data_IF_034576715490
#
_entry.id   IF_034576715490
#
_cell.length_a   1.000
_cell.length_b   1.000
_cell.length_c   1.000
_cell.angle_alpha   90.00
_cell.angle_beta   90.00
_cell.angle_gamma   90.00
#
_symmetry.space_group_name_H-M   'P 1'
#
loop_
_entity.id
_entity.type
_entity.pdbx_description
1 polymer ?
2 non-polymer ?
3 water ?
#
# COMPACT_ATOMS: atom_id res chain seq x y z
N UNK A 1 -18.43 1.30 -10.74
CA UNK A 1 -18.37 0.28 -11.83
C UNK A 1 -17.01 0.29 -12.53
N UNK A 2 -16.20 -0.74 -12.28
CA UNK A 2 -14.87 -0.85 -12.88
C UNK A 2 -14.94 -1.09 -14.38
N UNK A 3 -14.01 -0.48 -15.11
CA UNK A 3 -13.91 -0.66 -16.56
C UNK A 3 -13.29 -2.01 -16.89
N UNK A 4 -13.38 -2.43 -18.15
CA UNK A 4 -12.82 -3.72 -18.52
C UNK A 4 -11.32 -3.65 -18.79
N UNK A 5 -10.84 -2.45 -19.12
CA UNK A 5 -9.40 -2.22 -19.31
C UNK A 5 -8.90 -1.32 -18.20
N UNK A 6 -7.60 -1.37 -17.96
CA UNK A 6 -6.97 -0.53 -16.95
C UNK A 6 -5.60 -0.08 -17.47
N UNK A 7 -5.29 1.20 -17.27
CA UNK A 7 -3.95 1.72 -17.52
C UNK A 7 -3.12 1.48 -16.27
N UNK A 8 -1.92 0.94 -16.45
CA UNK A 8 -0.97 0.76 -15.35
C UNK A 8 0.24 1.63 -15.65
N UNK A 9 0.46 2.62 -14.81
CA UNK A 9 1.59 3.51 -14.96
C UNK A 9 2.75 2.96 -14.13
N UNK A 10 3.86 2.67 -14.80
CA UNK A 10 5.04 2.09 -14.15
C UNK A 10 5.59 0.93 -14.95
N UNK A 13 8.60 -4.61 -13.80
CA UNK A 13 8.65 -5.36 -12.54
C UNK A 13 7.39 -5.18 -11.71
N UNK A 14 7.32 -4.08 -10.97
CA UNK A 14 6.15 -3.75 -10.14
C UNK A 14 4.89 -3.63 -11.00
N UNK A 15 5.07 -3.23 -12.26
CA UNK A 15 3.96 -3.11 -13.22
C UNK A 15 3.33 -4.44 -13.59
N UNK A 16 4.16 -5.45 -13.87
CA UNK A 16 3.64 -6.78 -14.19
C UNK A 16 2.93 -7.40 -12.99
N UNK A 17 3.43 -7.11 -11.79
CA UNK A 17 2.80 -7.59 -10.56
C UNK A 17 1.42 -6.96 -10.37
N UNK A 18 1.32 -5.65 -10.62
CA UNK A 18 0.04 -4.97 -10.55
C UNK A 18 -0.90 -5.48 -11.63
N UNK A 19 -0.35 -5.80 -12.80
CA UNK A 19 -1.14 -6.41 -13.88
C UNK A 19 -1.77 -7.72 -13.41
N UNK A 20 -0.99 -8.54 -12.72
CA UNK A 20 -1.51 -9.80 -12.17
C UNK A 20 -2.67 -9.53 -11.21
N UNK A 21 -2.54 -8.51 -10.37
CA UNK A 21 -3.62 -8.21 -9.43
C UNK A 21 -4.85 -7.68 -10.18
N UNK A 22 -4.62 -6.84 -11.18
CA UNK A 22 -5.72 -6.32 -12.01
C UNK A 22 -6.48 -7.47 -12.69
N UNK A 23 -5.75 -8.40 -13.29
CA UNK A 23 -6.39 -9.55 -13.95
C UNK A 23 -7.12 -10.46 -12.98
N UNK A 24 -6.54 -10.64 -11.80
CA UNK A 24 -7.22 -11.37 -10.71
C UNK A 24 -8.58 -10.78 -10.35
N UNK A 25 -8.66 -9.44 -10.32
CA UNK A 25 -9.90 -8.72 -10.02
C UNK A 25 -10.96 -8.87 -11.11
N UNK A 26 -10.51 -9.16 -12.33
CA UNK A 26 -11.43 -9.32 -13.44
C UNK A 26 -11.18 -8.37 -14.60
N UNK A 27 -10.14 -7.54 -14.50
CA UNK A 27 -9.78 -6.70 -15.65
C UNK A 27 -9.35 -7.62 -16.77
N UNK A 28 -9.81 -7.33 -17.99
CA UNK A 28 -9.53 -8.18 -19.14
C UNK A 28 -8.24 -7.78 -19.84
N UNK A 29 -7.90 -6.50 -19.77
CA UNK A 29 -6.71 -5.98 -20.45
C UNK A 29 -6.00 -4.90 -19.62
N UNK A 30 -4.67 -4.96 -19.60
CA UNK A 30 -3.85 -3.96 -18.94
C UNK A 30 -3.00 -3.24 -19.97
N UNK A 31 -3.05 -1.92 -19.93
CA UNK A 31 -2.32 -1.06 -20.84
C UNK A 31 -1.24 -0.33 -20.07
N UNK A 32 0.01 -0.68 -20.36
CA UNK A 32 1.15 -0.07 -19.67
C UNK A 32 1.54 1.28 -20.23
N UNK A 33 1.75 2.22 -19.32
CA UNK A 33 2.24 3.55 -19.65
C UNK A 33 3.44 3.86 -18.76
N UNK A 34 4.41 4.59 -19.32
CA UNK A 34 5.53 5.10 -18.52
C UNK A 34 6.13 6.35 -19.15
N UNK A 43 -4.16 14.63 -22.37
CA UNK A 43 -4.38 14.12 -23.73
C UNK A 43 -5.74 13.43 -23.95
N UNK A 44 -5.96 12.87 -25.14
CA UNK A 44 -7.31 12.44 -25.53
C UNK A 44 -7.65 10.93 -25.43
N UNK A 45 -7.02 10.22 -24.50
CA UNK A 45 -7.30 8.78 -24.34
C UNK A 45 -8.64 8.44 -23.70
N UNK A 46 -9.22 7.27 -24.04
CA UNK A 46 -10.42 6.86 -23.34
C UNK A 46 -10.16 6.79 -21.83
N UNK A 47 -11.18 7.11 -21.05
CA UNK A 47 -11.09 7.14 -19.59
C UNK A 47 -11.28 5.78 -18.94
N UNK A 48 -10.34 4.87 -19.18
CA UNK A 48 -10.35 3.62 -18.42
C UNK A 48 -9.82 3.91 -17.02
N UNK A 49 -10.12 3.00 -16.10
CA UNK A 49 -9.57 3.04 -14.74
C UNK A 49 -8.06 3.13 -14.84
N UNK A 50 -7.43 3.77 -13.85
CA UNK A 50 -5.99 3.95 -13.83
C UNK A 50 -5.41 3.37 -12.54
N UNK A 51 -4.17 2.90 -12.61
CA UNK A 51 -3.43 2.58 -11.38
C UNK A 51 -1.98 3.03 -11.50
N UNK A 52 -1.39 3.42 -10.37
CA UNK A 52 0.01 3.86 -10.37
C UNK A 52 0.88 2.80 -9.70
N UNK A 53 1.63 2.07 -10.52
CA UNK A 53 2.46 0.96 -10.05
C UNK A 53 3.88 1.42 -9.80
N UNK A 54 4.03 2.37 -8.88
CA UNK A 54 5.34 2.88 -8.52
C UNK A 54 5.55 2.66 -7.02
N UNK A 55 6.57 1.87 -6.67
CA UNK A 55 6.80 1.48 -5.27
C UNK A 55 7.24 2.66 -4.42
N UNK A 56 7.86 3.63 -5.09
CA UNK A 56 8.36 4.83 -4.45
C UNK A 56 7.26 5.80 -4.04
N UNK A 57 7.18 6.07 -2.73
CA UNK A 57 6.08 6.85 -2.15
C UNK A 57 5.93 8.25 -2.72
N UNK A 58 7.06 8.92 -2.94
CA UNK A 58 7.07 10.32 -3.35
C UNK A 58 6.63 10.51 -4.81
N UNK A 59 7.12 9.64 -5.68
CA UNK A 59 6.78 9.66 -7.10
C UNK A 59 5.32 9.23 -7.26
N UNK A 60 4.92 8.20 -6.53
CA UNK A 60 3.53 7.74 -6.58
C UNK A 60 2.56 8.87 -6.29
N UNK A 61 2.84 9.67 -5.26
CA UNK A 61 1.98 10.78 -4.86
C UNK A 61 1.91 11.86 -5.94
N UNK A 62 3.06 12.19 -6.52
CA UNK A 62 3.12 13.21 -7.57
C UNK A 62 2.31 12.78 -8.79
N UNK A 63 2.54 11.55 -9.24
CA UNK A 63 1.80 10.99 -10.38
C UNK A 63 0.31 10.90 -10.06
N UNK A 64 -0.02 10.50 -8.82
CA UNK A 64 -1.41 10.47 -8.34
C UNK A 64 -2.08 11.82 -8.53
N UNK A 65 -1.40 12.89 -8.11
CA UNK A 65 -1.96 14.23 -8.21
C UNK A 65 -2.20 14.63 -9.67
N UNK A 66 -1.23 14.36 -10.54
CA UNK A 66 -1.31 14.69 -11.96
C UNK A 66 -2.45 13.95 -12.66
N UNK A 67 -2.54 12.64 -12.43
CA UNK A 67 -3.57 11.79 -13.05
C UNK A 67 -4.97 12.19 -12.60
N UNK A 68 -5.11 12.48 -11.30
CA UNK A 68 -6.38 12.92 -10.72
C UNK A 68 -6.83 14.24 -11.31
N UNK A 69 -5.88 15.13 -11.60
CA UNK A 69 -6.17 16.45 -12.17
C UNK A 69 -6.55 16.41 -13.65
N UNK A 70 -6.33 15.27 -14.30
CA UNK A 70 -6.69 15.08 -15.70
C UNK A 70 -7.96 14.24 -15.89
N UNK A 71 -8.76 14.14 -14.82
CA UNK A 71 -10.08 13.51 -14.88
C UNK A 71 -10.12 11.99 -14.92
N UNK A 72 -9.07 11.34 -14.42
CA UNK A 72 -9.02 9.88 -14.39
C UNK A 72 -9.41 9.37 -13.01
N UNK A 73 -10.03 8.19 -12.99
CA UNK A 73 -10.32 7.51 -11.74
C UNK A 73 -9.14 6.61 -11.41
N UNK A 74 -8.51 6.82 -10.26
CA UNK A 74 -7.39 5.95 -9.85
C UNK A 74 -7.93 4.91 -8.88
N UNK A 75 -8.15 3.70 -9.37
CA UNK A 75 -8.83 2.66 -8.59
C UNK A 75 -7.90 2.04 -7.55
N UNK A 76 -8.47 1.24 -6.65
CA UNK A 76 -7.66 0.36 -5.80
C UNK A 76 -7.54 -0.98 -6.49
N UNK A 77 -6.36 -1.60 -6.40
CA UNK A 77 -6.18 -2.96 -6.88
C UNK A 77 -6.04 -3.82 -5.64
N UNK A 78 -7.00 -4.73 -5.48
CA UNK A 78 -7.13 -5.57 -4.28
C UNK A 78 -7.29 -7.02 -4.71
N UNK A 79 -6.29 -7.84 -4.42
CA UNK A 79 -6.33 -9.25 -4.78
C UNK A 79 -7.51 -9.93 -4.09
N UNK A 80 -8.17 -10.84 -4.79
CA UNK A 80 -9.32 -11.53 -4.23
C UNK A 80 -9.02 -12.28 -2.92
N UNK A 81 -7.75 -12.64 -2.71
CA UNK A 81 -7.34 -13.33 -1.48
C UNK A 81 -7.07 -12.40 -0.29
N UNK A 82 -7.07 -11.10 -0.52
CA UNK A 82 -6.92 -10.15 0.59
C UNK A 82 -8.21 -10.19 1.39
N UNK A 83 -8.07 -10.36 2.71
CA UNK A 83 -9.22 -10.44 3.59
C UNK A 83 -9.39 -9.13 4.34
N UNK A 84 -10.53 -8.46 4.13
CA UNK A 84 -10.74 -7.13 4.71
C UNK A 84 -11.97 -7.18 5.61
N UNK A 85 -11.82 -6.83 6.88
CA UNK A 85 -12.96 -6.80 7.80
C UNK A 85 -14.04 -5.86 7.27
N UNK A 86 -15.31 -6.26 7.40
CA UNK A 86 -16.41 -5.37 7.05
C UNK A 86 -16.37 -4.02 7.76
N UNK A 87 -15.75 -3.96 8.94
CA UNK A 87 -15.67 -2.71 9.70
C UNK A 87 -14.37 -1.95 9.44
N UNK A 88 -13.47 -2.53 8.64
CA UNK A 88 -12.29 -1.78 8.23
C UNK A 88 -12.69 -0.71 7.22
N UNK A 89 -11.87 0.33 7.12
CA UNK A 89 -12.10 1.42 6.17
C UNK A 89 -10.95 1.48 5.17
N UNK A 90 -11.27 1.26 3.90
CA UNK A 90 -10.29 1.38 2.83
C UNK A 90 -10.79 2.48 1.92
N UNK A 91 -10.04 3.58 1.80
CA UNK A 91 -10.52 4.72 1.01
C UNK A 91 -10.80 4.25 -0.42
N UNK A 92 -11.99 4.58 -0.91
CA UNK A 92 -12.43 4.10 -2.23
C UNK A 92 -11.75 4.88 -3.33
N UNK A 93 -11.45 4.20 -4.44
CA UNK A 93 -10.79 4.82 -5.59
C UNK A 93 -9.64 5.73 -5.16
N UNK A 94 -8.65 5.13 -4.49
CA UNK A 94 -7.56 5.89 -3.90
C UNK A 94 -6.16 5.32 -4.21
N UNK A 95 -6.05 4.55 -5.29
CA UNK A 95 -4.76 4.05 -5.76
C UNK A 95 -4.06 3.16 -4.74
N UNK A 96 -4.86 2.48 -3.92
CA UNK A 96 -4.28 1.58 -2.90
C UNK A 96 -4.05 0.22 -3.53
N UNK A 97 -2.87 -0.35 -3.26
CA UNK A 97 -2.56 -1.71 -3.71
C UNK A 97 -2.65 -2.67 -2.52
N UNK A 98 -3.45 -3.73 -2.66
CA UNK A 98 -3.54 -4.72 -1.58
C UNK A 98 -3.24 -6.08 -2.21
N UNK A 99 -2.07 -6.63 -1.88
CA UNK A 99 -1.54 -7.83 -2.52
C UNK A 99 -2.15 -9.13 -1.95
N UNK A 100 -1.82 -10.29 -2.54
CA UNK A 100 -2.42 -11.54 -2.06
C UNK A 100 -2.12 -11.80 -0.60
N UNK A 101 -3.08 -12.45 0.07
CA UNK A 101 -2.92 -12.94 1.44
C UNK A 101 -2.68 -11.84 2.48
N UNK A 102 -2.95 -10.60 2.11
CA UNK A 102 -2.99 -9.52 3.10
C UNK A 102 -4.25 -9.67 3.94
N UNK A 103 -4.14 -9.38 5.24
CA UNK A 103 -5.32 -9.38 6.12
C UNK A 103 -5.42 -8.03 6.82
N UNK A 104 -6.61 -7.44 6.79
CA UNK A 104 -6.86 -6.13 7.41
C UNK A 104 -8.03 -6.32 8.37
N UNK A 105 -7.75 -6.22 9.67
CA UNK A 105 -8.74 -6.56 10.71
C UNK A 105 -9.66 -5.40 11.12
N UNK A 106 -10.60 -5.69 12.03
CA UNK A 106 -11.70 -4.78 12.38
C UNK A 106 -11.27 -3.37 12.70
N UNK A 107 -11.98 -2.41 12.11
CA UNK A 107 -11.79 -0.97 12.38
C UNK A 107 -10.44 -0.36 11.97
N UNK A 108 -9.57 -1.15 11.33
CA UNK A 108 -8.34 -0.59 10.76
C UNK A 108 -8.70 0.33 9.60
N UNK A 109 -7.85 1.32 9.35
CA UNK A 109 -8.06 2.31 8.31
C UNK A 109 -6.85 2.40 7.39
N UNK A 110 -7.09 2.22 6.09
CA UNK A 110 -6.04 2.34 5.09
C UNK A 110 -6.27 3.59 4.25
N UNK A 111 -5.28 4.47 4.21
CA UNK A 111 -5.42 5.74 3.50
C UNK A 111 -4.95 5.65 2.06
N UNK A 112 -5.22 6.71 1.29
CA UNK A 112 -4.90 6.74 -0.14
C UNK A 112 -3.44 6.43 -0.44
N UNK A 113 -3.23 5.73 -1.55
CA UNK A 113 -1.91 5.51 -2.13
C UNK A 113 -1.05 4.50 -1.38
N UNK A 114 -1.61 3.90 -0.34
CA UNK A 114 -0.85 2.90 0.45
C UNK A 114 -0.54 1.66 -0.40
N UNK A 115 0.62 1.03 -0.15
CA UNK A 115 0.92 -0.30 -0.68
C UNK A 115 0.93 -1.26 0.51
N UNK A 116 0.09 -2.30 0.45
CA UNK A 116 0.13 -3.41 1.40
C UNK A 116 0.60 -4.62 0.60
N UNK A 117 1.88 -4.98 0.75
CA UNK A 117 2.46 -6.01 -0.09
C UNK A 117 2.13 -7.42 0.46
N UNK A 118 2.52 -8.44 -0.30
CA UNK A 118 2.08 -9.81 -0.07
C UNK A 118 2.27 -10.25 1.37
N UNK A 119 1.20 -10.82 1.93
CA UNK A 119 1.19 -11.41 3.26
C UNK A 119 1.42 -10.43 4.42
N UNK A 120 1.36 -9.13 4.15
CA UNK A 120 1.37 -8.18 5.26
C UNK A 120 0.07 -8.28 6.07
N UNK A 121 0.13 -7.90 7.34
CA UNK A 121 -1.04 -7.99 8.23
C UNK A 121 -1.22 -6.67 8.96
N UNK A 122 -2.44 -6.14 8.87
CA UNK A 122 -2.81 -4.89 9.55
C UNK A 122 -3.85 -5.23 10.62
N UNK A 123 -3.44 -5.24 11.88
CA UNK A 123 -4.34 -5.71 12.93
C UNK A 123 -5.43 -4.68 13.28
N UNK A 124 -6.37 -5.07 14.14
CA UNK A 124 -7.52 -4.21 14.46
C UNK A 124 -7.11 -2.80 14.89
N UNK A 125 -7.86 -1.81 14.40
CA UNK A 125 -7.76 -0.41 14.83
C UNK A 125 -6.47 0.32 14.43
N UNK A 126 -5.71 -0.27 13.51
CA UNK A 126 -4.55 0.42 12.96
C UNK A 126 -4.98 1.57 12.06
N UNK A 127 -4.08 2.54 11.90
CA UNK A 127 -4.21 3.55 10.85
C UNK A 127 -2.94 3.55 10.02
N UNK A 128 -3.08 3.30 8.72
CA UNK A 128 -1.93 3.31 7.83
C UNK A 128 -2.01 4.55 6.97
N UNK A 129 -1.11 5.50 7.25
CA UNK A 129 -1.07 6.81 6.61
C UNK A 129 -0.84 6.81 5.11
N UNK A 130 -1.34 7.87 4.46
CA UNK A 130 -1.29 7.95 3.00
C UNK A 130 0.11 7.78 2.42
N UNK A 131 0.14 7.08 1.29
CA UNK A 131 1.36 6.79 0.53
C UNK A 131 2.44 6.08 1.34
N UNK A 132 2.05 5.31 2.35
CA UNK A 132 3.01 4.43 3.02
C UNK A 132 3.17 3.12 2.25
N UNK A 133 4.26 2.40 2.53
CA UNK A 133 4.63 1.18 1.83
C UNK A 133 4.92 0.13 2.90
N UNK A 134 4.05 -0.88 2.98
CA UNK A 134 4.18 -1.96 3.96
C UNK A 134 4.63 -3.17 3.15
N UNK A 135 5.87 -3.59 3.37
CA UNK A 135 6.51 -4.59 2.50
C UNK A 135 6.03 -5.98 2.81
N UNK A 136 6.48 -6.92 1.99
CA UNK A 136 6.09 -8.32 2.11
C UNK A 136 6.33 -8.81 3.54
N UNK A 137 5.30 -9.41 4.14
CA UNK A 137 5.45 -10.03 5.44
C UNK A 137 5.52 -9.11 6.64
N UNK A 138 5.41 -7.80 6.42
CA UNK A 138 5.47 -6.84 7.53
C UNK A 138 4.15 -6.88 8.29
N UNK A 139 4.20 -6.75 9.61
CA UNK A 139 2.98 -6.88 10.43
C UNK A 139 2.85 -5.69 11.36
N UNK A 140 1.65 -5.10 11.39
CA UNK A 140 1.34 -4.05 12.35
C UNK A 140 0.37 -4.61 13.38
N UNK A 141 0.74 -4.56 14.66
CA UNK A 141 -0.13 -5.07 15.72
C UNK A 141 -1.29 -4.13 16.00
N UNK A 142 -2.16 -4.52 16.94
CA UNK A 142 -3.36 -3.75 17.18
C UNK A 142 -3.05 -2.32 17.57
N UNK A 143 -3.90 -1.41 17.09
CA UNK A 143 -3.87 -0.01 17.50
C UNK A 143 -2.56 0.70 17.14
N UNK A 144 -1.94 0.28 16.05
CA UNK A 144 -0.69 0.90 15.61
C UNK A 144 -1.00 2.00 14.61
N UNK A 145 -0.31 3.13 14.75
CA UNK A 145 -0.50 4.26 13.86
C UNK A 145 0.76 4.47 13.05
N UNK A 146 0.66 4.25 11.74
CA UNK A 146 1.77 4.47 10.83
C UNK A 146 1.52 5.80 10.13
N UNK A 147 2.52 6.68 10.20
CA UNK A 147 2.41 8.00 9.58
C UNK A 147 2.36 7.97 8.06
N UNK A 148 2.15 9.13 7.46
CA UNK A 148 2.19 9.22 6.01
C UNK A 148 3.61 8.96 5.51
N UNK A 149 3.73 8.43 4.29
CA UNK A 149 5.02 8.30 3.62
C UNK A 149 6.05 7.46 4.38
N UNK A 150 5.58 6.48 5.15
CA UNK A 150 6.49 5.59 5.88
C UNK A 150 6.81 4.38 5.03
N UNK A 151 7.91 3.71 5.35
CA UNK A 151 8.28 2.44 4.71
C UNK A 151 8.52 1.43 5.83
N UNK A 152 7.85 0.28 5.77
CA UNK A 152 8.12 -0.82 6.71
C UNK A 152 8.70 -1.97 5.91
N UNK A 153 9.91 -2.40 6.26
CA UNK A 153 10.67 -3.31 5.41
C UNK A 153 10.16 -4.73 5.52
N UNK A 154 10.71 -5.60 4.67
CA UNK A 154 10.29 -7.00 4.65
C UNK A 154 10.40 -7.66 6.02
N UNK A 155 9.35 -8.40 6.41
CA UNK A 155 9.32 -9.16 7.68
C UNK A 155 9.53 -8.29 8.90
N UNK A 156 9.29 -6.99 8.76
CA UNK A 156 9.38 -6.11 9.92
C UNK A 156 8.09 -6.20 10.73
N UNK A 157 8.09 -5.65 11.93
CA UNK A 157 6.86 -5.55 12.66
C UNK A 157 6.86 -4.41 13.66
N UNK A 158 5.66 -4.00 14.05
CA UNK A 158 5.48 -2.89 15.00
C UNK A 158 4.58 -3.43 16.11
N UNK A 159 5.05 -3.35 17.35
CA UNK A 159 4.31 -3.90 18.50
C UNK A 159 3.04 -3.08 18.79
N UNK A 160 2.12 -3.64 19.60
CA UNK A 160 0.82 -3.02 19.86
C UNK A 160 0.90 -1.58 20.38
N UNK A 161 -0.07 -0.77 19.97
CA UNK A 161 -0.30 0.56 20.54
C UNK A 161 0.75 1.62 20.23
N UNK A 162 1.63 1.36 19.27
CA UNK A 162 2.73 2.26 18.93
C UNK A 162 2.40 3.15 17.74
N UNK A 163 3.03 4.33 17.72
CA UNK A 163 2.91 5.28 16.62
C UNK A 163 4.28 5.53 15.99
N UNK A 164 4.31 5.58 14.67
CA UNK A 164 5.52 5.86 13.92
C UNK A 164 5.28 7.15 13.12
N UNK A 165 6.13 8.16 13.35
CA UNK A 165 5.98 9.47 12.71
C UNK A 165 6.09 9.42 11.18
N UNK A 166 5.42 10.38 10.53
CA UNK A 166 5.49 10.57 9.09
C UNK A 166 6.93 10.51 8.58
N UNK A 167 7.11 9.96 7.38
CA UNK A 167 8.40 9.96 6.67
C UNK A 167 9.48 9.09 7.32
N UNK A 168 9.08 8.07 8.08
CA UNK A 168 10.04 7.20 8.75
C UNK A 168 10.28 5.91 7.96
N UNK A 169 11.39 5.25 8.27
CA UNK A 169 11.79 3.99 7.63
C UNK A 169 12.06 2.95 8.70
N UNK A 170 11.42 1.78 8.57
CA UNK A 170 11.70 0.63 9.42
C UNK A 170 12.35 -0.43 8.53
N UNK A 171 13.58 -0.82 8.87
CA UNK A 171 14.38 -1.72 8.04
C UNK A 171 13.82 -3.13 7.96
N UNK A 172 14.29 -3.89 6.97
CA UNK A 172 13.93 -5.32 6.87
C UNK A 172 14.24 -6.05 8.17
N UNK A 173 13.32 -6.91 8.58
CA UNK A 173 13.51 -7.75 9.75
C UNK A 173 13.46 -7.05 11.10
N UNK A 174 13.20 -5.75 11.10
CA UNK A 174 13.30 -4.94 12.33
C UNK A 174 11.98 -4.93 13.10
N UNK A 175 12.07 -4.84 14.43
CA UNK A 175 10.89 -4.86 15.28
C UNK A 175 10.83 -3.54 16.04
N UNK A 176 9.84 -2.72 15.73
CA UNK A 176 9.68 -1.44 16.44
C UNK A 176 9.03 -1.67 17.80
N UNK A 177 9.65 -1.14 18.87
CA UNK A 177 9.21 -1.45 20.23
C UNK A 177 8.78 -0.23 21.08
N UNK A 178 9.07 0.98 20.59
CA UNK A 178 8.70 2.23 21.29
C UNK A 178 8.00 3.20 20.35
N UNK A 179 7.13 4.03 20.93
CA UNK A 179 6.58 5.17 20.20
C UNK A 179 7.66 6.07 19.64
N UNK A 180 7.41 6.58 18.44
CA UNK A 180 8.34 7.48 17.77
C UNK A 180 7.60 8.68 17.19
N UNK A 181 7.59 9.79 17.92
CA UNK A 181 6.86 10.97 17.43
C UNK A 181 7.71 11.90 16.56
N UNK A 182 8.99 11.59 16.42
CA UNK A 182 9.86 12.28 15.47
C UNK A 182 10.28 11.30 14.38
N UNK A 183 10.33 11.78 13.14
CA UNK A 183 10.77 10.93 12.03
C UNK A 183 12.17 10.36 12.28
N UNK A 184 12.40 9.16 11.76
CA UNK A 184 13.71 8.56 11.86
C UNK A 184 13.82 7.31 11.02
N UNK A 185 14.99 6.71 11.10
CA UNK A 185 15.33 5.49 10.41
C UNK A 185 15.65 4.45 11.49
N UNK A 186 14.96 3.31 11.44
CA UNK A 186 15.02 2.33 12.53
C UNK A 186 15.44 1.01 11.92
N UNK A 187 16.62 0.54 12.30
CA UNK A 187 17.26 -0.58 11.60
C UNK A 187 17.21 -1.86 12.41
N UNK A 188 17.27 -2.99 11.70
CA UNK A 188 17.37 -4.30 12.32
C UNK A 188 18.79 -4.83 12.23
N UNK A 189 19.00 -6.05 12.70
CA UNK A 189 20.34 -6.64 12.68
C UNK A 189 20.48 -7.42 11.38
N UNK A 190 21.59 -7.22 10.65
CA UNK A 190 21.84 -7.97 9.44
C UNK A 190 22.41 -9.35 9.72
N UNK A 191 22.20 -10.26 8.78
CA UNK A 191 22.80 -11.59 8.84
C UNK A 191 24.31 -11.43 8.84
N UNK A 192 24.99 -12.26 9.62
CA UNK A 192 26.45 -12.20 9.72
C UNK A 192 27.08 -13.46 9.17
N UNK A 193 28.06 -13.29 8.29
CA UNK A 193 28.84 -14.40 7.78
C UNK A 193 29.68 -15.02 8.90
N UNK A 194 29.59 -16.34 9.02
CA UNK A 194 30.40 -17.10 9.97
C UNK A 194 31.55 -17.79 9.24
X LIG B 1 1.19 -8.89 20.89
X LIG B 1 0.79 -9.93 19.85
X LIG B 1 -0.68 -9.82 19.44
X LIG B 1 -0.93 -10.88 18.40
X LIG B 1 -0.97 -8.44 18.86
X LIG B 1 -2.42 -8.21 18.49
X LIG B 1 2.29 -8.32 20.73
X LIG B 1 0.39 -8.65 21.84
X LIG B 1 -1.46 -11.93 18.77
X LIG B 1 -0.58 -10.66 17.21
X LIG B 1 -3.23 -9.18 18.38
X LIG B 1 -2.75 -7.02 18.28
X LIG B 1 -1.53 -10.11 20.57
#
# INVERSE_FOLDING_TARGET
ARTEKIYIYGASGHGLVCEDVAKNMGYKECIFLDDFKGMKFESTLPKYDFFIAIGNNEIRKKIYQKISENGFKIVNLIHKSALISPSAIVEENAGILIMPYVVINAKAKIEKGVILNTSSVIEHECVIGEFSHVSVGAKCAGNVKIGKNCFLGINSCVLPNLSLADDSILGGGATLVKNQDEKGVFVGVPAKRM
FLC CAC CA CB CBC CG CGC OA1 OA2 OB1 OB2 OG1 OG2 OHB
#
